data_IF_378732909884
#
_entry.id   IF_378732909884
#
_cell.length_a   1.000
_cell.length_b   1.000
_cell.length_c   1.000
_cell.angle_alpha   90.00
_cell.angle_beta   90.00
_cell.angle_gamma   90.00
#
_symmetry.space_group_name_H-M   'P 1'
#
loop_
_entity.id
_entity.type
_entity.pdbx_description
1 polymer ?
#
# COMPACT_ATOMS: atom_id res chain seq x y z
N UNK A 1 -12.39 3.04 -7.70
CA UNK A 1 -11.16 1.77 -7.94
C UNK A 1 -10.57 2.01 -6.46
N UNK A 2 -10.46 0.17 -6.03
CA UNK A 2 -9.42 -0.02 -5.22
C UNK A 2 -8.36 -0.51 -5.87
N UNK A 3 -6.77 -0.40 -4.96
CA UNK A 3 -6.02 -0.56 -5.44
C UNK A 3 -4.63 -0.91 -3.82
N UNK A 4 -4.56 -2.37 -4.17
CA UNK A 4 -3.80 -3.00 -3.08
C UNK A 4 -2.54 -3.66 -4.11
N UNK A 5 -1.46 -4.22 -2.88
CA UNK A 5 -0.62 -4.74 -3.42
C UNK A 5 -0.24 -5.97 -2.31
N UNK A 6 0.36 -7.27 -3.23
CA UNK A 6 -0.13 -8.67 -2.85
C UNK A 6 1.64 -9.26 -3.03
N UNK A 7 2.19 -10.31 -2.18
CA UNK A 7 3.42 -11.12 -2.98
C UNK A 7 2.36 -12.37 -3.54
N UNK A 8 3.89 -13.35 -4.09
CA UNK A 8 3.25 -14.46 -3.99
C UNK A 8 2.79 -14.79 -6.10
N UNK A 9 2.27 -16.03 -6.27
CA UNK A 9 2.49 -16.31 -7.74
C UNK A 9 0.59 -16.42 -7.68
N UNK A 10 0.17 -15.24 -9.19
CA UNK A 10 -1.20 -16.29 -9.28
C UNK A 10 -1.72 -14.91 -9.01
N UNK A 11 -3.37 -14.49 -9.42
CA UNK A 11 -3.73 -13.35 -9.08
C UNK A 11 -3.94 -13.10 -7.70
N UNK A 12 -3.69 -11.49 -7.25
CA UNK A 12 -3.42 -10.95 -6.43
C UNK A 12 -1.92 -10.51 -6.08
N UNK A 13 -1.48 -11.03 -6.87
CA UNK A 13 -0.26 -10.32 -6.77
C UNK A 13 0.29 -9.11 -7.56
N UNK A 14 1.39 -8.78 -7.22
CA UNK A 14 1.97 -7.16 -7.53
C UNK A 14 0.50 -6.13 -7.04
N UNK A 15 0.71 -4.86 -7.96
CA UNK A 15 -0.07 -3.93 -7.81
C UNK A 15 -1.61 -4.49 -8.19
N UNK A 16 -2.72 -4.51 -8.10
CA UNK A 16 -3.90 -5.04 -8.11
C UNK A 16 -4.73 -4.19 -8.12
N UNK A 17 -6.29 -3.80 -9.29
CA UNK A 17 -6.98 -3.19 -9.11
C UNK A 17 -8.36 -3.56 -9.01
N UNK A 18 -9.50 -3.31 -8.30
CA UNK A 18 -10.12 -4.48 -7.51
C UNK A 18 -11.47 -3.00 -7.50
N UNK A 19 -12.90 -3.64 -7.80
CA UNK A 19 -14.13 -2.85 -7.13
C UNK A 19 -13.71 -2.55 -5.57
N UNK A 20 -13.79 -1.50 -5.08
CA UNK A 20 -13.80 -1.51 -3.80
C UNK A 20 -15.19 -2.40 -2.74
N UNK A 21 -14.30 -2.81 -1.46
CA UNK A 21 -15.19 -3.36 -0.82
C UNK A 21 -15.34 -5.37 -1.26
N UNK A 22 -14.69 -5.49 -2.45
CA UNK A 22 -15.01 -6.55 -3.18
C UNK A 22 -13.99 -7.67 -3.01
N UNK A 23 -12.44 -7.56 -2.57
CA UNK A 23 -11.28 -8.23 -2.52
C UNK A 23 -12.10 -9.49 -1.87
N UNK A 24 -11.85 -10.59 -2.95
CA UNK A 24 -12.15 -12.26 -1.96
C UNK A 24 -10.86 -12.76 -1.12
N UNK A 25 -9.97 -12.29 -0.72
CA UNK A 25 -8.79 -12.82 0.19
C UNK A 25 -8.98 -12.27 1.60
N UNK A 26 -9.54 -10.71 1.75
CA UNK A 26 -9.67 -10.28 2.90
C UNK A 26 -11.08 -9.60 3.24
N UNK A 27 -11.50 -9.65 4.13
CA UNK A 27 -13.28 -9.44 4.35
C UNK A 27 -13.22 -7.87 5.28
N UNK A 28 -13.94 -6.83 3.93
CA UNK A 28 -13.80 -5.41 4.10
C UNK A 28 -14.83 -5.38 5.55
N UNK A 29 -13.78 -4.11 6.51
CA UNK A 29 -14.41 -3.83 7.82
C UNK A 29 -15.41 -2.67 7.98
N UNK A 30 -14.46 -1.70 7.37
CA UNK A 30 -15.01 -0.03 7.26
C UNK A 30 -14.44 0.57 6.17
N UNK A 31 -14.22 1.89 6.01
CA UNK A 31 -14.04 2.90 4.87
C UNK A 31 -13.93 3.78 5.66
N UNK A 32 -12.60 4.66 6.05
CA UNK A 32 -11.73 5.84 6.31
C UNK A 32 -11.53 6.77 5.53
N UNK A 33 -12.47 7.66 5.24
CA UNK A 33 -12.14 8.84 4.58
C UNK A 33 -10.84 9.90 4.73
N UNK A 34 -9.92 9.70 4.14
CA UNK A 34 -8.74 10.75 3.72
C UNK A 34 -9.42 12.28 3.58
N UNK A 35 -8.32 13.06 2.83
CA UNK A 35 -8.85 14.42 2.29
C UNK A 35 -8.71 13.57 0.72
N UNK A 36 -9.62 14.96 -0.35
CA UNK A 36 -9.44 15.20 -1.07
C UNK A 36 -8.20 15.38 -2.13
N UNK A 37 -7.72 14.39 -3.20
CA UNK A 37 -6.64 15.15 -3.93
C UNK A 37 -7.20 16.46 -4.71
N UNK A 38 -5.96 17.29 -4.77
CA UNK A 38 -6.27 18.36 -6.00
C UNK A 38 -5.51 18.20 -7.02
N UNK A 39 -5.60 16.32 -7.85
CA UNK A 39 -5.21 15.55 -9.13
C UNK A 39 -5.94 15.89 -10.18
N UNK A 40 -6.02 15.51 -11.31
CA UNK A 40 -7.37 15.21 -12.18
C UNK A 40 -6.55 13.71 -12.67
N UNK A 41 -7.58 12.88 -13.36
CA UNK A 41 -7.85 12.04 -13.72
C UNK A 41 -6.41 11.63 -14.34
N UNK A 42 -5.42 12.24 -14.93
CA UNK A 42 -4.83 11.76 -15.65
C UNK A 42 -3.46 11.81 -15.00
N UNK A 43 -3.51 12.73 -13.86
CA UNK A 43 -2.18 12.64 -12.82
C UNK A 43 -2.49 11.33 -12.14
N UNK A 44 -3.30 11.29 -11.65
CA UNK A 44 -3.45 10.22 -11.05
C UNK A 44 -3.68 8.92 -11.51
N UNK A 45 -3.22 8.42 -12.74
CA UNK A 45 -3.89 7.55 -13.45
C UNK A 45 -1.83 7.47 -13.37
N UNK A 46 -1.01 8.63 -14.19
CA UNK A 46 0.64 8.44 -14.14
C UNK A 46 0.77 8.18 -13.62
N UNK A 47 0.82 8.38 -11.75
CA UNK A 47 1.13 7.73 -10.43
C UNK A 47 1.24 6.71 -9.85
N UNK A 48 -0.14 5.99 -10.51
CA UNK A 48 -0.85 4.65 -10.19
C UNK A 48 0.35 3.52 -11.12
N UNK A 49 0.10 4.38 -12.72
CA UNK A 49 1.26 3.51 -13.74
C UNK A 49 2.77 3.47 -12.86
N UNK A 50 3.32 4.36 -12.36
CA UNK A 50 5.25 4.65 -12.29
C UNK A 50 4.69 3.93 -10.90
N UNK A 51 3.63 3.44 -9.75
CA UNK A 51 3.70 2.14 -8.58
C UNK A 51 3.74 0.81 -9.20
N UNK A 52 2.70 0.86 -10.38
CA UNK A 52 2.45 -0.23 -10.97
C UNK A 52 3.84 -1.04 -11.49
N UNK A 53 4.70 -0.36 -11.72
CA UNK A 53 6.30 -0.66 -12.19
C UNK A 53 7.10 -0.88 -10.71
N UNK A 54 6.85 0.31 -10.31
CA UNK A 54 8.12 -0.29 -8.97
C UNK A 54 7.30 -0.96 -7.71
N UNK A 55 6.21 -1.35 -7.73
CA UNK A 55 6.02 -2.41 -6.52
C UNK A 55 5.61 -3.39 -7.78
N UNK A 56 6.00 -3.98 -7.61
CA UNK A 56 6.41 -5.77 -8.41
C UNK A 56 6.18 -6.61 -7.32
N UNK A 57 5.80 -8.28 -7.49
CA UNK A 57 5.60 -9.13 -6.55
C UNK A 57 6.66 -9.59 -6.31
N UNK A 58 7.35 -9.90 -6.73
CA UNK A 58 9.06 -10.37 -6.61
C UNK A 58 9.13 -9.38 -4.64
N UNK A 59 9.12 -8.18 -4.80
CA UNK A 59 9.41 -7.44 -4.12
C UNK A 59 8.82 -7.29 -2.87
N UNK A 60 7.34 -7.97 -2.30
CA UNK A 60 6.89 -8.06 -1.26
C UNK A 60 7.61 -8.74 -0.18
N UNK A 61 7.61 -8.10 0.95
CA UNK A 61 8.32 -8.24 2.00
C UNK A 61 6.70 -8.25 3.38
N UNK A 62 6.33 -9.20 3.78
CA UNK A 62 5.85 -8.92 5.05
C UNK A 62 5.98 -7.73 6.16
N UNK A 63 6.88 -7.24 6.15
CA UNK A 63 7.39 -6.19 7.50
C UNK A 63 7.53 -5.14 6.50
N UNK A 64 8.22 -4.85 5.38
CA UNK A 64 9.33 -3.68 5.01
C UNK A 64 8.29 -2.93 3.34
N UNK A 65 7.16 -3.97 2.54
CA UNK A 65 7.30 -3.42 1.68
C UNK A 65 5.82 -4.85 1.23
N UNK A 66 4.87 -4.18 2.33
CA UNK A 66 3.93 -4.85 2.15
C UNK A 66 2.33 -3.98 1.67
N UNK A 67 1.59 -4.75 1.66
CA UNK A 67 -0.15 -3.88 1.53
C UNK A 67 0.09 -2.40 2.04
N UNK A 68 0.27 -2.09 3.62
CA UNK A 68 0.88 -0.99 3.85
C UNK A 68 1.17 0.08 3.55
N UNK A 69 2.40 -0.41 3.66
CA UNK A 69 3.58 0.40 3.01
C UNK A 69 3.38 1.16 1.42
N UNK A 70 2.77 0.46 0.71
CA UNK A 70 2.14 0.84 -0.69
C UNK A 70 0.80 1.61 -0.64
N UNK A 71 0.35 1.19 0.16
CA UNK A 71 -1.09 2.48 0.52
C UNK A 71 -0.76 3.61 0.54
N UNK A 72 0.41 3.61 1.76
CA UNK A 72 0.78 4.84 2.56
C UNK A 72 1.70 5.67 1.22
N UNK A 73 2.15 4.94 0.36
CA UNK A 73 2.87 5.47 -0.83
C UNK A 73 1.59 6.14 -1.91
N UNK A 74 1.05 5.31 -1.77
CA UNK A 74 -0.02 5.86 -3.21
C UNK A 74 -0.78 7.11 -1.83
N UNK A 75 -1.23 7.03 -0.91
CA UNK A 75 -1.65 8.01 -0.19
C UNK A 75 -0.89 9.91 -0.38
N UNK A 76 0.79 8.82 0.02
CA UNK A 76 1.50 10.49 -0.33
C UNK A 76 1.80 11.02 -1.29
N UNK A 77 1.27 10.11 -2.35
CA UNK A 77 1.78 10.95 -4.08
C UNK A 77 0.53 11.24 -4.44
N UNK A 78 -0.68 10.56 -3.71
CA UNK A 78 -2.14 11.47 -4.28
C UNK A 78 -2.27 12.60 -3.30
N UNK A 79 -1.44 13.45 -2.54
CA UNK A 79 -1.10 14.71 -1.22
C UNK A 79 -2.31 14.36 -0.48
N UNK A 80 -2.89 12.94 -0.45
CA UNK A 80 -4.08 13.23 0.61
C UNK A 80 -4.14 12.57 2.05
N UNK A 81 -2.73 13.04 2.29
CA UNK A 81 -2.12 12.24 3.45
C UNK A 81 -1.10 11.24 3.50
N UNK A 82 -1.17 10.75 5.25
CA UNK A 82 -1.24 9.55 5.41
C UNK A 82 -1.66 8.65 6.17
N UNK A 83 -1.80 7.00 6.10
CA UNK A 83 -2.39 6.34 6.23
C UNK A 83 -2.43 6.31 8.09
N UNK A 84 -3.78 6.71 8.54
CA UNK A 84 -4.23 6.56 10.05
C UNK A 84 -3.10 5.60 11.04
N UNK A 85 -2.45 6.29 12.27
CA UNK A 85 -1.51 5.63 12.96
C UNK A 85 -1.74 4.37 13.18
N UNK A 86 -2.97 4.32 13.44
CA UNK A 86 -3.77 3.02 14.40
C UNK A 86 -3.59 1.80 13.30
N UNK A 87 -3.52 1.80 12.03
CA UNK A 87 -3.77 1.07 10.62
C UNK A 87 -2.97 0.24 10.77
N UNK A 88 -1.61 1.28 10.42
CA UNK A 88 -0.30 0.83 10.19
C UNK A 88 0.83 0.42 11.42
N UNK A 89 0.68 1.20 12.43
CA UNK A 89 1.13 1.19 13.66
C UNK A 89 2.42 -0.20 13.64
N UNK A 90 1.76 -1.05 13.80
CA UNK A 90 2.26 -2.83 13.74
C UNK A 90 3.37 -3.18 12.70
N UNK A 91 3.15 -2.76 11.49
CA UNK A 91 4.51 -2.85 10.97
C UNK A 91 5.32 -1.71 10.45
N UNK A 92 5.11 -0.56 10.84
CA UNK A 92 6.33 0.53 11.41
C UNK A 92 6.97 -0.01 12.54
N UNK A 93 6.26 -0.17 13.65
CA UNK A 93 6.69 -0.42 15.23
C UNK A 93 7.91 -2.06 14.27
N UNK A 94 7.18 -2.37 14.15
CA UNK A 94 8.14 -4.34 13.61
C UNK A 94 9.29 -3.95 12.97
N UNK A 95 8.61 -3.09 11.82
CA UNK A 95 10.35 -2.57 10.44
C UNK A 95 11.25 -2.17 11.21
N UNK A 96 10.69 -0.93 12.02
CA UNK A 96 11.95 -0.48 12.59
C UNK A 96 12.92 -0.89 13.41
N UNK A 97 12.25 -2.03 14.77
CA UNK A 97 12.59 -2.92 15.30
C UNK A 97 13.91 -3.88 14.33
N UNK A 98 13.59 -4.36 13.61
CA UNK A 98 14.02 -5.41 12.36
C UNK A 98 15.64 -4.51 11.90
N UNK A 99 14.93 -3.13 11.51
CA UNK A 99 16.47 -2.46 10.77
C UNK A 99 17.63 -2.27 12.18
N UNK A 100 17.32 -1.96 13.06
CA UNK A 100 17.49 -1.68 14.44
C UNK A 100 18.96 -2.46 14.68
N UNK A 101 17.89 -3.70 14.65
CA UNK A 101 18.75 -5.09 15.21
C UNK A 101 19.56 -5.57 13.87
N UNK A 102 19.27 -5.04 12.84
CA UNK A 102 20.27 -5.46 11.01
C UNK A 102 21.76 -4.77 11.28
N UNK A 103 21.42 -3.15 11.75
CA UNK A 103 22.53 -2.08 12.04
C UNK A 103 23.60 -2.23 13.09
N UNK A 104 23.39 -3.68 14.33
CA UNK A 104 24.29 -3.57 15.61
C UNK A 104 24.55 -5.01 14.62
N UNK A 105 24.28 -5.92 14.15
CA UNK A 105 25.29 -6.74 13.75
C UNK A 105 26.28 -6.93 12.52
#
# INVERSE_FOLDING_TARGET
REWSFGGGVGPGSGVVCEVPCTNQQHRFRETVVLECTALCDGEVALIIGELLEAWRPEDYHWLHRNCLTFANELCQRLGVGRLPAWIDRFARGAGAVDLSVRGIA
#
